data_IF_324130276569
#
_entry.id   IF_324130276569
#
_cell.length_a   1.000
_cell.length_b   1.000
_cell.length_c   1.000
_cell.angle_alpha   90.00
_cell.angle_beta   90.00
_cell.angle_gamma   90.00
#
_symmetry.space_group_name_H-M   'P 1'
#
loop_
_entity.id
_entity.type
_entity.pdbx_description
1 polymer ?
#
# COMPACT_ATOMS: atom_id res chain seq x y z
N UNK A 1 -28.58 0.41 4.65
CA UNK A 1 -28.17 1.45 4.28
C UNK A 1 -27.06 2.14 4.58
N UNK A 2 -26.01 1.84 5.44
CA UNK A 2 -24.98 2.67 6.20
C UNK A 2 -23.50 2.14 5.39
N UNK A 3 -23.54 0.57 5.13
CA UNK A 3 -22.59 0.04 4.36
C UNK A 3 -22.79 0.76 2.95
N UNK A 4 -23.57 1.05 2.16
CA UNK A 4 -23.57 1.64 0.81
C UNK A 4 -23.33 2.78 1.22
N UNK A 5 -23.20 3.74 2.33
CA UNK A 5 -22.76 5.44 1.82
C UNK A 5 -21.27 5.18 2.60
N UNK A 6 -21.03 4.61 3.07
CA UNK A 6 -19.57 4.30 3.42
C UNK A 6 -18.84 3.57 2.30
N UNK A 7 -18.98 2.40 1.81
CA UNK A 7 -18.85 2.37 0.55
C UNK A 7 -18.59 3.55 -0.83
N UNK A 8 -19.59 3.83 -0.76
CA UNK A 8 -19.64 4.93 -1.95
C UNK A 8 -18.66 6.18 -1.61
N UNK A 9 -18.61 6.46 -0.16
CA UNK A 9 -17.23 7.42 0.21
C UNK A 9 -16.55 6.76 -0.02
N UNK A 10 -15.70 5.80 0.20
CA UNK A 10 -14.84 5.16 -0.39
C UNK A 10 -14.08 4.81 -1.48
N UNK A 11 -15.21 4.48 -2.28
CA UNK A 11 -14.87 4.64 -4.13
C UNK A 11 -14.87 5.94 -3.90
N UNK A 12 -15.25 6.68 -3.63
CA UNK A 12 -15.35 8.59 -4.25
C UNK A 12 -14.38 9.02 -3.52
N UNK A 13 -13.60 8.42 -2.76
CA UNK A 13 -11.94 9.28 -2.49
C UNK A 13 -11.13 8.36 -3.05
N UNK A 14 -11.15 7.04 -3.94
CA UNK A 14 -10.71 6.02 -4.56
C UNK A 14 -10.62 7.16 -6.27
N UNK A 15 -11.68 7.33 -6.82
CA UNK A 15 -12.00 8.44 -7.94
C UNK A 15 -11.13 9.69 -7.96
N UNK A 16 -11.34 10.25 -6.54
CA UNK A 16 -11.13 11.26 -6.61
C UNK A 16 -9.29 11.57 -6.25
N UNK A 17 -8.88 10.70 -5.88
CA UNK A 17 -7.05 10.23 -5.63
C UNK A 17 -7.15 9.56 -7.35
N UNK A 18 -7.38 9.01 -8.31
CA UNK A 18 -7.37 8.97 -9.67
C UNK A 18 -7.45 10.40 -10.45
N UNK A 19 -8.71 11.39 -10.01
CA UNK A 19 -9.03 11.96 -10.94
C UNK A 19 -7.60 13.33 -10.84
N UNK A 20 -7.29 13.66 -9.39
CA UNK A 20 -5.96 14.29 -9.02
C UNK A 20 -4.51 13.75 -10.04
N UNK A 21 -4.17 11.83 -10.00
CA UNK A 21 -3.34 11.44 -9.83
C UNK A 21 -2.98 12.13 -11.76
N UNK A 22 -4.47 11.74 -12.45
CA UNK A 22 -4.52 12.42 -13.93
C UNK A 22 -4.37 13.81 -14.40
N UNK A 23 -4.46 14.92 -13.18
CA UNK A 23 -4.09 16.20 -13.34
C UNK A 23 -2.81 16.48 -13.16
N UNK A 24 -1.84 15.01 -12.00
CA UNK A 24 -0.49 15.65 -11.85
C UNK A 24 0.30 15.67 -13.16
N UNK A 25 1.44 16.27 -13.72
CA UNK A 25 2.18 16.25 -14.53
C UNK A 25 3.60 14.98 -13.94
N UNK A 26 3.43 14.17 -13.41
CA UNK A 26 4.13 13.01 -12.95
C UNK A 26 3.38 11.67 -12.71
N UNK A 27 3.85 10.55 -12.99
CA UNK A 27 3.29 9.49 -12.74
C UNK A 27 2.92 9.18 -11.40
N UNK A 28 2.13 9.56 -11.03
CA UNK A 28 1.81 8.83 -9.32
C UNK A 28 0.51 8.09 -8.90
N UNK A 29 0.52 6.63 -8.36
CA UNK A 29 -0.12 5.94 -8.37
C UNK A 29 -1.71 6.58 -7.84
N UNK A 30 -2.79 6.79 -8.44
CA UNK A 30 -3.79 7.52 -7.65
C UNK A 30 -4.48 6.58 -6.27
N UNK A 31 -4.30 5.49 -5.86
CA UNK A 31 -4.34 4.72 -4.90
C UNK A 31 -3.57 5.08 -3.95
N UNK A 32 -2.36 5.39 -3.69
CA UNK A 32 -1.70 5.97 -2.85
C UNK A 32 -2.00 7.25 -2.83
N UNK A 33 -2.57 8.12 -3.77
CA UNK A 33 -3.19 9.31 -3.33
C UNK A 33 -4.48 9.38 -2.64
N UNK A 34 -5.01 8.56 -2.96
CA UNK A 34 -6.20 7.80 -2.11
C UNK A 34 -5.93 7.45 -0.75
N UNK A 35 -4.73 6.75 -0.48
CA UNK A 35 -4.48 6.59 1.16
C UNK A 35 -4.20 7.45 1.17
N UNK A 36 -3.60 8.82 1.15
CA UNK A 36 -2.62 9.92 1.85
C UNK A 36 -4.39 11.00 2.10
N UNK A 37 -5.13 10.65 0.87
CA UNK A 37 -6.43 11.67 1.11
C UNK A 37 -7.33 11.42 2.25
N UNK A 38 -7.56 9.72 2.32
CA UNK A 38 -8.51 9.10 3.48
C UNK A 38 -7.28 9.66 4.63
N UNK A 39 -6.51 9.03 4.99
CA UNK A 39 -5.28 9.86 6.08
C UNK A 39 -5.74 10.86 6.74
N UNK A 40 -5.85 12.19 5.88
CA UNK A 40 -5.98 13.54 5.64
C UNK A 40 -7.40 13.75 6.31
N UNK A 41 -8.38 13.14 5.83
CA UNK A 41 -9.71 13.24 6.38
C UNK A 41 -10.06 12.66 7.92
N UNK A 42 -9.32 11.32 7.88
CA UNK A 42 -9.32 11.20 9.54
C UNK A 42 -8.66 12.38 10.51
N UNK A 43 -7.68 11.93 10.21
CA UNK A 43 -6.71 13.52 10.93
C UNK A 43 -7.28 14.77 11.18
N UNK A 44 -7.52 14.83 10.08
CA UNK A 44 -9.06 16.35 10.20
C UNK A 44 -10.00 16.04 11.29
N UNK A 45 -10.43 15.09 11.82
CA UNK A 45 -11.59 14.50 12.58
C UNK A 45 -12.86 15.12 11.85
N UNK A 46 -12.94 15.01 10.80
CA UNK A 46 -14.01 15.48 9.41
C UNK A 46 -15.11 13.97 9.50
N UNK A 47 -14.42 13.04 10.02
CA UNK A 47 -14.39 11.56 9.77
C UNK A 47 -13.98 10.54 10.72
N UNK A 48 -14.84 10.16 11.24
CA UNK A 48 -15.15 9.07 12.76
C UNK A 48 -14.14 7.54 12.12
N UNK A 49 -13.50 6.76 12.57
CA UNK A 49 -12.81 5.80 11.72
C UNK A 49 -14.01 5.11 11.80
N UNK A 50 -14.69 4.86 13.06
CA UNK A 50 -15.82 4.27 13.16
C UNK A 50 -17.39 4.73 11.68
N UNK A 51 -17.12 5.06 10.83
CA UNK A 51 -17.45 5.68 9.67
C UNK A 51 -17.62 5.14 9.08
N UNK A 52 -16.64 4.35 8.74
CA UNK A 52 -15.57 3.43 7.52
C UNK A 52 -15.60 2.20 8.06
N UNK A 53 -15.31 1.61 8.95
CA UNK A 53 -14.97 0.65 9.53
C UNK A 53 -15.83 -0.52 9.36
N UNK A 54 -16.83 -0.34 9.33
CA UNK A 54 -17.86 -1.79 8.66
C UNK A 54 -17.70 -2.24 7.46
N UNK A 55 -17.66 -1.08 6.38
CA UNK A 55 -17.22 -1.14 4.78
C UNK A 55 -15.91 -1.75 4.79
N UNK A 56 -15.01 -1.27 5.46
CA UNK A 56 -13.90 -1.38 5.42
C UNK A 56 -13.37 -3.26 6.06
N UNK A 57 -13.81 -3.29 7.19
CA UNK A 57 -13.95 -4.47 7.53
C UNK A 57 -14.49 -6.17 6.50
N UNK A 58 -15.59 -5.31 5.87
CA UNK A 58 -16.37 -6.16 4.80
C UNK A 58 -15.24 -6.13 3.92
N UNK A 59 -14.76 -5.49 3.14
CA UNK A 59 -13.79 -5.36 2.70
C UNK A 59 -12.81 -6.44 2.03
N UNK A 60 -11.90 -6.12 3.95
CA UNK A 60 -10.91 -6.88 3.99
C UNK A 60 -11.56 -8.25 4.43
N UNK A 61 -12.55 -8.53 5.08
CA UNK A 61 -12.67 -9.91 4.93
C UNK A 61 -13.04 -10.44 3.79
N UNK A 62 -13.40 -10.26 2.96
CA UNK A 62 -13.91 -10.68 1.41
C UNK A 62 -12.24 -10.49 0.74
N UNK A 63 -11.29 -9.82 0.87
CA UNK A 63 -10.13 -9.53 -0.03
C UNK A 63 -9.69 -10.63 -0.81
N UNK A 64 -9.59 -11.65 -0.60
CA UNK A 64 -9.45 -12.86 -1.34
C UNK A 64 -10.47 -12.95 -2.77
N UNK A 65 -12.03 -12.02 -2.54
CA UNK A 65 -12.60 -12.47 -3.56
C UNK A 65 -12.10 -11.30 -5.11
N UNK A 66 -11.84 -10.29 -3.99
CA UNK A 66 -10.97 -8.80 -5.01
C UNK A 66 -10.07 -9.49 -5.96
N UNK A 67 -9.28 -10.44 -5.20
CA UNK A 67 -8.22 -10.78 -5.96
C UNK A 67 -8.07 -11.79 -7.09
N UNK A 68 -9.12 -12.88 -7.19
CA UNK A 68 -9.46 -13.27 -8.07
C UNK A 68 -9.37 -12.95 -9.31
N UNK A 69 -10.52 -11.73 -9.44
CA UNK A 69 -10.42 -10.90 -10.98
C UNK A 69 -8.70 -10.62 -11.34
N UNK A 70 -7.99 -10.22 -10.69
CA UNK A 70 -6.44 -9.92 -11.07
C UNK A 70 -5.49 -11.34 -11.14
N UNK A 71 -5.75 -12.56 -10.52
CA UNK A 71 -5.16 -13.50 -10.92
C UNK A 71 -5.52 -13.66 -12.08
N UNK A 72 -7.09 -13.61 -12.54
CA UNK A 72 -7.19 -14.66 -13.88
C UNK A 72 -6.90 -13.69 -14.94
N UNK A 73 -6.60 -12.16 -14.54
CA UNK A 73 -5.78 -11.33 -15.71
C UNK A 73 -4.17 -11.71 -15.98
N UNK A 74 -3.63 -12.55 -14.74
CA UNK A 74 -2.32 -12.91 -15.22
C UNK A 74 -2.47 -14.10 -16.43
N UNK A 75 -3.42 -14.57 -15.78
CA UNK A 75 -3.63 -16.07 -16.80
C UNK A 75 -3.62 -16.04 -18.39
N UNK A 76 -4.11 -14.89 -18.69
CA UNK A 76 -3.73 -14.49 -20.12
C UNK A 76 -2.27 -14.17 -20.74
N UNK A 77 -1.31 -14.12 -19.50
CA UNK A 77 -0.08 -13.66 -19.86
C UNK A 77 0.78 -15.15 -19.68
N UNK A 78 -0.05 -16.56 -19.61
CA UNK A 78 0.71 -17.71 -18.68
C UNK A 78 1.62 -18.59 -19.42
N UNK A 79 1.17 -17.96 -20.42
CA UNK A 79 2.65 -18.90 -21.83
C UNK A 79 4.21 -17.86 -21.49
N UNK A 80 3.72 -17.06 -21.59
CA UNK A 80 4.64 -15.90 -21.33
C UNK A 80 5.36 -16.30 -19.70
N UNK A 81 5.19 -16.35 -18.49
CA UNK A 81 5.04 -16.64 -17.72
C UNK A 81 5.70 -17.76 -17.75
N UNK A 82 5.07 -18.95 -18.23
CA UNK A 82 5.87 -19.98 -18.52
C UNK A 82 7.35 -20.48 -18.97
N UNK A 83 7.51 -18.96 -19.34
CA UNK A 83 9.05 -19.14 -20.41
C UNK A 83 10.28 -18.67 -19.28
N UNK A 84 9.23 -17.61 -18.29
CA UNK A 84 10.23 -17.09 -17.51
C UNK A 84 10.45 -17.32 -15.91
N UNK A 85 9.14 -18.31 -16.06
CA UNK A 85 9.08 -18.77 -14.51
C UNK A 85 10.00 -18.29 -13.76
N UNK A 86 11.39 -19.20 -13.16
CA UNK A 86 12.46 -19.35 -12.96
C UNK A 86 12.93 -18.45 -13.12
N UNK A 87 13.35 -17.59 -13.53
CA UNK A 87 13.72 -15.99 -13.42
C UNK A 87 12.87 -15.16 -12.49
N UNK A 88 11.64 -15.00 -12.93
CA UNK A 88 10.75 -14.31 -12.20
C UNK A 88 11.20 -14.70 -10.65
N UNK A 89 11.23 -16.44 -9.85
CA UNK A 89 11.69 -16.65 -8.74
C UNK A 89 12.70 -16.13 -8.31
N UNK A 90 13.38 -16.41 -9.10
CA UNK A 90 15.12 -16.17 -8.71
C UNK A 90 14.79 -14.19 -8.41
N UNK A 91 14.40 -13.45 -9.27
CA UNK A 91 14.16 -12.16 -8.99
C UNK A 91 13.89 -11.70 -8.01
N UNK A 92 11.99 -12.34 -7.97
CA UNK A 92 12.11 -12.07 -6.74
C UNK A 92 12.09 -12.39 -5.13
N UNK A 93 13.10 -13.49 -5.02
CA UNK A 93 13.62 -14.29 -3.96
C UNK A 93 14.71 -13.47 -3.67
N UNK A 94 15.86 -12.94 -4.63
CA UNK A 94 16.61 -11.87 -4.39
C UNK A 94 16.45 -10.59 -3.95
N UNK A 95 15.45 -9.83 -4.46
CA UNK A 95 14.89 -8.74 -4.49
C UNK A 95 14.52 -8.72 -3.01
N UNK A 96 13.67 -9.77 -2.69
CA UNK A 96 12.97 -9.89 -1.49
C UNK A 96 14.01 -9.88 -0.40
N UNK A 97 14.99 -10.47 -0.49
CA UNK A 97 16.30 -10.69 0.72
C UNK A 97 16.96 -9.51 0.71
N UNK A 98 17.24 -9.21 -0.85
CA UNK A 98 18.11 -8.12 -0.40
C UNK A 98 16.97 -6.51 0.10
N UNK A 99 15.77 -6.71 -0.19
CA UNK A 99 15.11 -5.29 0.41
C UNK A 99 15.04 -5.66 2.17
N UNK A 100 15.19 -6.89 2.59
CA UNK A 100 14.90 -6.99 4.07
C UNK A 100 16.03 -6.66 4.29
N UNK A 101 17.47 -7.39 3.62
CA UNK A 101 19.15 -6.95 4.49
C UNK A 101 18.82 -5.32 4.39
N UNK A 102 18.77 -4.54 3.56
CA UNK A 102 18.84 -2.89 3.37
C UNK A 102 18.32 -2.70 4.65
N UNK A 103 16.49 -2.79 4.53
CA UNK A 103 16.06 -2.36 5.68
C UNK A 103 16.30 -2.27 6.85
N UNK A 104 16.80 -3.73 7.31
CA UNK A 104 17.36 -4.15 8.38
C UNK A 104 18.97 -3.49 8.84
N UNK A 105 19.40 -3.23 7.89
CA UNK A 105 20.79 -2.75 7.88
C UNK A 105 20.63 -1.21 8.45
N UNK A 106 19.95 -0.29 7.35
CA UNK A 106 18.75 1.10 7.50
C UNK A 106 18.80 1.07 9.81
N UNK A 107 18.20 0.13 9.64
CA UNK A 107 17.64 0.45 11.39
C UNK A 107 19.01 0.13 12.01
N UNK A 108 19.72 -0.53 11.85
CA UNK A 108 21.01 -0.70 12.92
C UNK A 108 21.71 0.15 12.56
N UNK A 109 22.12 0.81 11.63
CA UNK A 109 22.71 1.90 11.38
C UNK A 109 22.33 3.43 11.96
N UNK A 110 20.96 3.30 11.93
CA UNK A 110 20.42 4.62 12.75
C UNK A 110 20.41 4.38 14.49
N UNK A 111 19.91 3.11 14.66
CA UNK A 111 20.35 2.79 16.30
C UNK A 111 21.69 2.92 16.57
N UNK A 112 22.74 2.76 16.03
CA UNK A 112 23.77 2.70 16.61
C UNK A 112 24.71 4.48 16.42
N UNK A 113 24.46 4.95 15.48
CA UNK A 113 23.82 6.40 15.24
C UNK A 113 23.28 7.17 16.49
N UNK A 114 22.64 7.10 16.80
CA UNK A 114 21.45 7.33 17.84
C UNK A 114 22.37 6.89 19.35
N UNK A 115 23.32 5.98 19.70
CA UNK A 115 23.72 5.90 20.69
C UNK A 115 24.91 6.02 21.29
N UNK A 116 25.86 6.43 19.82
CA UNK A 116 26.81 7.47 19.73
C UNK A 116 26.52 9.09 20.28
N UNK A 117 25.54 9.47 19.45
CA UNK A 117 24.70 11.06 20.15
C UNK A 117 24.26 10.98 21.46
N UNK A 118 24.19 9.84 21.38
CA UNK A 118 23.43 9.61 23.04
C UNK A 118 24.77 9.77 24.05
N UNK A 119 26.04 8.82 23.50
CA UNK A 119 27.12 9.04 24.74
C UNK A 119 27.38 10.69 24.56
N UNK A 120 27.41 10.97 23.30
CA UNK A 120 28.22 12.35 23.52
C UNK A 120 27.01 13.68 23.97
N UNK A 121 26.20 13.17 24.33
CA UNK A 121 24.86 14.10 25.31
C UNK A 121 24.80 13.88 26.68
N UNK A 122 25.23 12.86 27.00
CA UNK A 122 25.46 12.41 28.32
C UNK A 122 26.95 12.28 29.21
N UNK A 123 27.97 12.88 28.32
CA UNK A 123 29.67 13.33 28.61
C UNK A 123 29.30 14.56 28.43
#
# INVERSE_FOLDING_TARGET
MKILIQLGLLFGVCILGDLISAVLPFAFPGSVISMLLMLFLLLSRWMKESTIEESANFLLTNMTFFFIPFGVGILRYAALIKSVWWQLLVVNLVSLLACFAASSWTVVLITRLQELWRRRRNA
#
